data_IF_123356374879
#
_entry.id   IF_123356374879
#
_cell.length_a   1.000
_cell.length_b   1.000
_cell.length_c   1.000
_cell.angle_alpha   90.00
_cell.angle_beta   90.00
_cell.angle_gamma   90.00
#
_symmetry.space_group_name_H-M   'P 1'
#
loop_
_entity.id
_entity.type
_entity.pdbx_description
1 polymer ?
#
# COMPACT_ATOMS: atom_id res chain seq x y z
N UNK A 1 31.46 11.05 -1.55
CA UNK A 1 31.80 10.20 -0.21
C UNK A 1 33.14 11.53 0.03
N UNK A 2 32.80 11.94 1.59
CA UNK A 2 34.22 12.30 2.05
C UNK A 2 35.31 11.83 1.90
N UNK A 3 36.77 12.06 2.45
CA UNK A 3 37.90 11.70 2.27
C UNK A 3 37.91 10.38 3.72
N UNK A 4 38.43 9.54 3.64
CA UNK A 4 38.51 8.08 4.43
C UNK A 4 37.31 7.61 5.18
N UNK A 5 36.47 7.69 4.31
CA UNK A 5 35.35 7.33 4.83
C UNK A 5 34.66 8.08 5.67
N UNK A 6 34.96 9.42 6.30
CA UNK A 6 33.76 10.38 7.34
C UNK A 6 32.94 10.77 6.58
N UNK A 7 32.53 11.00 7.38
CA UNK A 7 30.55 12.12 7.51
C UNK A 7 31.25 13.50 7.10
N UNK A 8 32.24 13.57 7.36
CA UNK A 8 32.58 15.43 7.09
C UNK A 8 31.88 16.85 7.62
N UNK A 9 30.43 16.29 8.07
CA UNK A 9 29.62 17.23 8.91
C UNK A 9 29.11 16.50 10.27
N UNK A 10 28.88 17.70 11.05
CA UNK A 10 28.37 17.40 12.58
C UNK A 10 26.72 16.08 12.19
N UNK A 11 26.86 15.37 12.47
CA UNK A 11 25.14 14.50 12.42
C UNK A 11 24.40 14.58 13.91
N UNK A 12 23.59 14.41 13.99
CA UNK A 12 22.56 14.65 14.75
C UNK A 12 21.58 13.31 15.00
N UNK A 13 21.81 12.24 15.63
CA UNK A 13 20.81 11.30 16.09
C UNK A 13 19.75 11.54 16.65
N UNK A 14 18.60 11.39 15.83
CA UNK A 14 17.00 11.91 16.68
C UNK A 14 16.60 10.23 17.68
N UNK A 15 16.93 9.92 17.91
CA UNK A 15 16.79 7.96 19.14
C UNK A 15 17.67 7.86 19.93
N UNK A 16 18.89 8.44 20.09
CA UNK A 16 20.19 8.76 20.89
C UNK A 16 20.30 9.75 21.47
N UNK A 17 19.77 10.87 20.75
CA UNK A 17 19.50 12.46 21.38
C UNK A 17 21.71 12.66 21.30
N UNK A 18 22.31 11.38 20.96
CA UNK A 18 23.51 12.10 20.30
C UNK A 18 24.51 12.75 19.31
N UNK A 19 25.59 13.68 19.46
CA UNK A 19 26.15 13.90 18.40
C UNK A 19 27.28 13.04 17.70
N UNK A 20 27.29 13.08 16.49
CA UNK A 20 28.44 11.94 15.65
C UNK A 20 29.20 13.70 15.17
N UNK A 21 30.87 13.15 15.39
CA UNK A 21 31.83 14.14 15.49
C UNK A 21 32.18 13.81 13.70
N UNK A 22 32.14 14.95 12.92
CA UNK A 22 32.59 14.97 11.68
C UNK A 22 33.73 14.26 11.20
N UNK A 23 35.09 14.11 11.94
CA UNK A 23 36.44 13.84 11.92
C UNK A 23 36.37 11.84 12.36
N UNK A 24 35.67 11.75 13.47
CA UNK A 24 35.83 10.54 13.76
C UNK A 24 34.91 9.53 13.76
N UNK A 25 33.82 10.11 13.48
CA UNK A 25 32.71 9.22 12.41
C UNK A 25 33.08 8.92 10.79
N UNK A 26 32.78 7.68 10.83
CA UNK A 26 32.87 7.12 9.43
C UNK A 26 31.11 6.68 8.76
N UNK A 27 31.47 7.00 7.52
CA UNK A 27 29.87 6.81 6.96
C UNK A 27 29.29 5.49 6.83
N UNK A 28 28.05 5.65 7.21
CA UNK A 28 27.71 3.94 6.68
C UNK A 28 27.65 3.31 5.41
N UNK A 29 27.91 2.17 5.40
CA UNK A 29 28.85 1.30 4.84
C UNK A 29 30.39 1.29 4.61
N UNK A 30 31.14 2.16 5.53
CA UNK A 30 32.61 1.85 5.51
C UNK A 30 33.04 0.63 6.54
N UNK A 31 34.01 0.08 6.31
CA UNK A 31 34.44 -1.34 7.39
C UNK A 31 34.80 -0.84 8.65
N UNK A 32 34.14 0.74 8.56
CA UNK A 32 35.09 0.79 10.29
C UNK A 32 33.85 1.08 11.45
N UNK A 33 34.19 0.89 12.81
CA UNK A 33 33.00 1.16 13.75
C UNK A 33 32.48 2.54 14.16
N UNK A 34 31.52 3.08 14.45
CA UNK A 34 31.40 3.99 14.52
C UNK A 34 30.76 4.55 13.36
N UNK A 35 29.57 4.13 13.05
CA UNK A 35 28.72 4.64 11.50
C UNK A 35 27.74 5.61 11.75
N UNK A 36 27.61 6.21 11.07
CA UNK A 36 26.30 7.29 10.40
C UNK A 36 26.60 7.69 9.43
N UNK A 37 25.34 7.54 8.88
CA UNK A 37 24.98 8.46 7.52
C UNK A 37 25.44 9.81 7.08
N UNK A 38 26.22 10.14 6.87
CA UNK A 38 26.60 11.05 5.95
C UNK A 38 25.40 11.87 5.33
N UNK A 39 25.79 13.26 5.22
CA UNK A 39 25.22 14.03 3.80
C UNK A 39 24.78 14.05 2.62
N UNK A 40 26.19 13.90 2.17
CA UNK A 40 26.73 12.87 1.04
C UNK A 40 25.49 11.88 0.66
N UNK A 41 25.61 10.52 1.49
CA UNK A 41 25.07 9.86 1.67
C UNK A 41 23.33 9.68 1.49
N UNK A 42 23.09 10.58 2.52
CA UNK A 42 21.93 10.79 2.45
C UNK A 42 21.27 11.70 0.85
N UNK A 43 21.79 12.66 0.64
CA UNK A 43 21.60 13.17 -0.68
C UNK A 43 20.90 12.48 -1.64
N UNK A 44 21.88 11.19 -1.59
CA UNK A 44 22.05 9.82 -2.69
C UNK A 44 21.11 9.40 -2.49
N UNK A 45 20.39 8.63 -1.38
CA UNK A 45 18.84 8.26 -0.95
C UNK A 45 17.84 8.81 -1.40
N UNK A 46 18.13 10.19 -0.65
CA UNK A 46 16.67 11.35 -0.44
C UNK A 46 15.93 11.36 -1.69
N UNK A 47 16.62 12.17 -2.61
CA UNK A 47 16.01 12.18 -4.31
C UNK A 47 15.11 10.66 -4.60
N UNK A 48 15.76 9.65 -4.41
CA UNK A 48 15.58 7.85 -5.02
C UNK A 48 14.17 7.72 -4.09
N UNK A 49 14.42 8.30 -2.37
CA UNK A 49 13.05 8.52 -1.29
C UNK A 49 12.13 9.28 -1.77
N UNK A 50 12.51 10.47 -2.28
CA UNK A 50 11.38 11.35 -2.18
C UNK A 50 10.93 11.01 -3.79
N UNK A 51 11.09 10.48 -5.08
CA UNK A 51 10.95 10.46 -6.02
C UNK A 51 9.47 8.96 -5.61
N UNK A 52 10.18 7.79 -5.25
CA UNK A 52 9.39 7.01 -4.64
C UNK A 52 7.85 6.85 -4.20
N UNK A 53 8.20 8.15 -2.84
CA UNK A 53 6.92 8.00 -2.08
C UNK A 53 6.43 9.37 -2.75
N UNK A 54 6.63 9.92 -3.64
CA UNK A 54 6.11 10.99 -4.57
C UNK A 54 4.76 9.70 -5.50
N UNK A 55 4.89 8.93 -5.50
CA UNK A 55 4.07 7.95 -5.99
C UNK A 55 2.76 7.60 -5.50
N UNK A 56 2.72 8.62 -4.01
CA UNK A 56 1.58 8.17 -3.05
C UNK A 56 0.30 7.82 -4.09
N UNK A 57 -0.14 8.13 -5.15
CA UNK A 57 -0.98 7.35 -5.94
C UNK A 57 -0.98 6.28 -6.54
N UNK A 58 -0.47 5.46 -5.56
CA UNK A 58 -0.22 3.86 -6.10
C UNK A 58 0.53 3.80 -7.52
N UNK A 59 1.14 2.48 -7.37
CA UNK A 59 1.66 2.11 -7.92
C UNK A 59 1.16 2.22 -9.70
N UNK A 60 1.82 3.74 -10.76
CA UNK A 60 0.54 3.78 -11.70
C UNK A 60 0.28 2.66 -12.03
N UNK A 61 -1.03 2.47 -12.28
CA UNK A 61 -1.87 1.20 -12.91
C UNK A 61 -1.28 1.48 -14.21
N UNK A 62 -1.09 -0.12 -14.87
CA UNK A 62 -0.41 0.27 -16.32
C UNK A 62 -1.13 0.76 -17.21
N UNK A 63 -1.08 1.55 -17.74
CA UNK A 63 -1.78 2.53 -18.49
C UNK A 63 -1.51 1.98 -20.39
N UNK A 64 -2.68 1.19 -20.94
CA UNK A 64 -3.30 0.69 -22.36
C UNK A 64 -3.68 -0.22 -22.43
N UNK A 65 -3.86 -0.78 -23.36
CA UNK A 65 -4.83 -2.05 -23.17
C UNK A 65 -4.12 -3.40 -23.53
N UNK A 66 -3.01 -3.32 -23.33
CA UNK A 66 -2.08 -3.79 -22.78
C UNK A 66 -1.70 -4.18 -21.25
N UNK A 67 -2.57 -3.78 -20.43
CA UNK A 67 -1.97 -4.12 -19.16
C UNK A 67 -3.15 -5.38 -18.61
N UNK A 68 -3.96 -5.60 -18.96
CA UNK A 68 -4.63 -7.38 -19.37
C UNK A 68 -5.74 -7.12 -17.46
N UNK A 69 -5.42 -5.74 -16.43
CA UNK A 69 -6.15 -6.14 -15.38
C UNK A 69 -7.97 -5.86 -16.01
N UNK A 70 -7.79 -6.59 -14.83
CA UNK A 70 -9.87 -5.95 -14.42
C UNK A 70 -9.93 -4.56 -13.93
N UNK A 71 -10.71 -3.68 -13.66
CA UNK A 71 -10.77 -2.33 -13.25
C UNK A 71 -9.52 -1.15 -13.07
N UNK A 72 -9.76 -0.49 -12.20
CA UNK A 72 -8.73 0.74 -12.46
C UNK A 72 -8.71 1.29 -10.76
N UNK A 73 -9.78 0.96 -10.23
CA UNK A 73 -9.52 0.68 -8.71
C UNK A 73 -9.93 -0.35 -8.11
N UNK A 74 -9.43 -1.05 -7.16
CA UNK A 74 -9.02 -2.28 -6.30
C UNK A 74 -9.87 -1.85 -4.94
N UNK A 75 -10.70 -2.15 -4.10
CA UNK A 75 -10.98 -2.21 -2.86
C UNK A 75 -10.13 -3.50 -1.98
N UNK A 76 -9.02 -3.11 -1.35
CA UNK A 76 -8.58 -4.12 -0.61
C UNK A 76 -8.63 -3.92 0.71
N UNK A 77 -8.84 -5.85 1.10
CA UNK A 77 -8.85 -6.11 2.50
C UNK A 77 -7.88 -6.85 3.26
N UNK A 78 -7.54 -6.42 4.48
CA UNK A 78 -6.74 -6.93 5.31
C UNK A 78 -7.44 -8.18 5.83
N UNK A 79 -6.75 -9.28 6.09
CA UNK A 79 -8.05 -10.08 6.93
C UNK A 79 -7.06 -10.61 7.85
N UNK A 80 -6.98 -10.71 9.22
CA UNK A 80 -6.03 -11.01 10.38
C UNK A 80 -6.41 -12.43 10.96
N UNK A 81 -6.20 -12.93 11.76
CA UNK A 81 -6.36 -13.88 12.11
C UNK A 81 -6.89 -14.16 13.70
N UNK A 82 -6.80 -12.71 14.11
CA UNK A 82 -7.87 -12.37 15.32
C UNK A 82 -9.51 -12.29 14.97
N UNK A 83 -8.95 -12.15 13.76
CA UNK A 83 -10.68 -11.24 13.08
C UNK A 83 -10.96 -9.81 12.68
N UNK A 84 -9.59 -9.22 13.21
CA UNK A 84 -9.70 -7.74 12.31
C UNK A 84 -9.49 -7.73 11.10
N UNK A 85 -10.33 -6.71 10.93
CA UNK A 85 -10.02 -6.55 9.39
C UNK A 85 -9.88 -5.15 9.13
N UNK A 86 -9.08 -4.80 8.03
CA UNK A 86 -9.17 -3.02 7.40
C UNK A 86 -9.29 -3.45 6.21
N UNK A 87 -9.74 -2.15 5.85
CA UNK A 87 -10.25 -2.24 4.62
C UNK A 87 -9.69 -0.34 3.99
N UNK A 88 -9.30 -0.44 2.32
CA UNK A 88 -9.28 0.53 2.03
C UNK A 88 -9.16 0.16 0.62
N UNK A 89 -9.31 1.48 -0.34
CA UNK A 89 -9.55 1.86 -2.05
C UNK A 89 -8.30 2.33 -2.18
N UNK A 90 -7.10 1.36 -3.39
CA UNK A 90 -5.92 1.63 -4.11
C UNK A 90 -6.37 2.16 -5.22
N UNK A 91 -5.38 3.26 -6.12
CA UNK A 91 -5.56 2.93 -7.45
C UNK A 91 -4.69 1.20 -8.13
N UNK A 92 -5.51 0.55 -9.49
CA UNK A 92 -5.04 -0.54 -9.62
C UNK A 92 -5.98 -1.52 -10.08
N UNK A 93 -5.81 -2.46 -10.58
CA UNK A 93 -6.76 -3.45 -11.19
C UNK A 93 -6.12 -4.75 -10.94
N UNK A 94 -6.74 -6.05 -11.25
CA UNK A 94 -6.61 -6.98 -10.77
C UNK A 94 -6.42 -8.25 -12.36
N UNK A 95 -5.77 -9.39 -11.81
CA UNK A 95 -5.63 -10.16 -13.04
C UNK A 95 -6.13 -11.23 -12.95
N UNK A 96 -6.78 -11.31 -14.60
CA UNK A 96 -7.92 -11.94 -14.75
C UNK A 96 -7.50 -13.76 -13.98
N UNK A 97 -6.57 -13.98 -14.07
CA UNK A 97 -6.03 -15.58 -14.06
C UNK A 97 -5.23 -15.83 -12.23
N UNK A 98 -6.02 -14.80 -11.80
CA UNK A 98 -5.45 -14.54 -10.23
C UNK A 98 -6.56 -14.77 -9.36
N UNK A 99 -7.88 -14.66 -10.10
CA UNK A 99 -9.22 -14.50 -9.68
C UNK A 99 -9.49 -16.49 -9.11
N UNK A 100 -10.07 -16.19 -7.89
CA UNK A 100 -10.60 -17.58 -7.08
C UNK A 100 -11.84 -17.90 -7.35
N UNK A 101 -11.93 -18.87 -7.93
CA UNK A 101 -14.00 -19.13 -8.18
C UNK A 101 -14.28 -18.89 -6.77
N UNK A 102 -15.68 -18.67 -6.58
CA UNK A 102 -16.44 -18.46 -5.12
C UNK A 102 -16.13 -17.46 -4.19
N UNK A 103 -14.78 -16.99 -4.79
CA UNK A 103 -14.31 -15.67 -3.70
C UNK A 103 -15.02 -14.14 -4.18
N UNK A 104 -15.02 -13.54 -3.85
CA UNK A 104 -16.05 -11.84 -4.30
C UNK A 104 -16.35 -11.11 -3.31
N UNK A 105 -17.20 -10.02 -3.75
CA UNK A 105 -17.51 -9.16 -2.67
C UNK A 105 -18.83 -8.82 -3.62
N UNK A 106 -19.84 -8.54 -2.75
CA UNK A 106 -21.22 -7.95 -3.51
C UNK A 106 -21.16 -6.43 -2.80
N UNK A 107 -21.22 -5.89 -3.72
CA UNK A 107 -21.56 -4.37 -3.74
C UNK A 107 -23.49 -3.98 -3.87
N UNK A 108 -23.65 -3.29 -2.45
CA UNK A 108 -25.13 -2.79 -2.93
C UNK A 108 -24.84 -0.92 -3.04
N UNK A 109 -25.77 -0.82 -4.14
CA UNK A 109 -25.65 0.25 -4.89
C UNK A 109 -27.17 0.61 -5.53
N UNK A 110 -27.37 1.95 -4.18
CA UNK A 110 -29.14 2.55 -4.97
C UNK A 110 -29.74 1.22 -4.85
N UNK A 111 -29.77 0.30 -4.34
CA UNK A 111 -30.76 -0.69 -4.24
C UNK A 111 -30.49 -1.97 -5.33
N UNK A 112 -29.37 -2.15 -6.11
CA UNK A 112 -29.07 -3.17 -6.49
C UNK A 112 -27.75 -3.65 -5.93
N UNK A 113 -27.74 -5.25 -6.61
CA UNK A 113 -26.57 -5.63 -6.13
C UNK A 113 -25.62 -5.90 -7.50
N UNK A 114 -24.00 -5.90 -7.25
CA UNK A 114 -23.51 -5.55 -8.07
C UNK A 114 -22.25 -6.60 -7.13
N UNK A 115 -21.84 -7.55 -7.60
CA UNK A 115 -20.92 -8.79 -7.41
C UNK A 115 -19.56 -8.70 -8.17
N UNK A 116 -18.95 -8.81 -7.79
CA UNK A 116 -16.92 -8.78 -8.03
C UNK A 116 -16.53 -9.47 -7.39
N UNK A 117 -15.56 -9.94 -8.67
CA UNK A 117 -14.70 -11.17 -8.23
C UNK A 117 -13.60 -11.24 -7.47
N UNK A 118 -12.73 -11.58 -6.37
CA UNK A 118 -11.92 -11.61 -5.70
C UNK A 118 -10.45 -12.43 -6.32
N UNK A 119 -9.08 -11.49 -6.02
CA UNK A 119 -8.14 -12.72 -5.50
C UNK A 119 -7.93 -12.40 -4.04
N UNK A 120 -7.34 -13.76 -4.03
CA UNK A 120 -7.21 -13.67 -2.43
C UNK A 120 -5.65 -14.28 -2.14
N UNK A 121 -4.94 -13.48 -1.37
CA UNK A 121 -3.52 -14.28 -1.12
C UNK A 121 -3.25 -14.07 0.22
N UNK A 122 -2.57 -15.35 0.73
CA UNK A 122 -1.87 -15.32 1.79
C UNK A 122 -0.62 -14.55 1.85
N UNK A 123 -0.89 -14.00 2.77
CA UNK A 123 0.47 -12.96 3.38
C UNK A 123 1.61 -14.25 3.93
N UNK A 124 2.73 -13.29 4.09
CA UNK A 124 4.26 -13.98 4.49
C UNK A 124 4.04 -14.34 6.06
N UNK A 125 2.96 -14.35 6.67
CA UNK A 125 2.88 -14.87 8.13
C UNK A 125 2.26 -16.34 7.76
N UNK A 126 1.68 -16.92 6.72
CA UNK A 126 0.71 -17.58 6.47
C UNK A 126 -0.40 -17.94 7.08
N UNK A 127 -0.75 -17.12 7.65
CA UNK A 127 -2.68 -16.68 8.25
C UNK A 127 -3.13 -15.79 7.84
N UNK A 128 -2.85 -14.47 8.10
CA UNK A 128 -3.35 -13.05 7.25
C UNK A 128 -3.34 -13.48 5.97
N UNK A 129 -4.68 -13.01 5.54
CA UNK A 129 -5.21 -12.94 3.87
C UNK A 129 -5.21 -11.33 3.31
N UNK A 130 -4.92 -11.17 2.12
CA UNK A 130 -5.32 -10.02 1.24
C UNK A 130 -6.29 -10.49 0.69
N UNK A 131 -7.68 -9.66 0.63
CA UNK A 131 -8.62 -9.70 -0.35
C UNK A 131 -8.69 -8.56 -1.35
N UNK A 132 -8.13 -8.80 -2.29
CA UNK A 132 -8.66 -7.97 -3.47
C UNK A 132 -9.53 -8.08 -4.86
N UNK A 133 -10.57 -7.10 -4.67
CA UNK A 133 -11.69 -6.91 -5.41
C UNK A 133 -11.40 -5.51 -6.36
N UNK A 134 -11.62 -5.80 -7.43
CA UNK A 134 -11.68 -4.45 -8.38
C UNK A 134 -13.73 -3.60 -7.64
N UNK A 135 -13.10 -2.42 -8.20
CA UNK A 135 -14.88 -1.60 -7.81
C UNK A 135 -15.36 -1.82 -9.12
N UNK A 136 -17.02 -1.87 -8.61
CA UNK A 136 -17.65 -1.91 -10.11
C UNK A 136 -17.53 -0.49 -10.64
N UNK A 137 -17.88 -0.83 -12.66
CA UNK A 137 -17.66 0.55 -13.16
C UNK A 137 -18.17 1.74 -12.90
N UNK A 138 -17.81 2.44 -13.10
CA UNK A 138 -18.96 3.54 -12.13
C UNK A 138 -19.53 4.20 -11.16
N UNK A 139 -19.17 3.22 -10.36
CA UNK A 139 -19.26 3.26 -8.69
C UNK A 139 -18.42 3.90 -8.17
N UNK A 140 -18.71 5.15 -7.48
CA UNK A 140 -17.81 5.41 -6.69
C UNK A 140 -18.10 4.67 -4.91
N UNK A 141 -17.00 4.41 -4.09
CA UNK A 141 -17.00 4.34 -2.85
C UNK A 141 -18.06 5.24 -2.04
N UNK A 142 -18.50 6.07 -2.18
CA UNK A 142 -19.44 7.31 -1.65
C UNK A 142 -20.82 6.52 -1.87
N UNK A 143 -20.76 6.10 -3.23
CA UNK A 143 -22.52 5.47 -3.44
C UNK A 143 -22.57 4.40 -2.75
N UNK A 144 -22.05 3.59 -2.22
CA UNK A 144 -21.62 2.14 -2.21
C UNK A 144 -22.70 2.09 -0.47
N UNK A 145 -23.79 1.86 -0.52
CA UNK A 145 -24.68 1.27 1.06
C UNK A 145 -23.98 0.24 2.16
N UNK A 146 -23.66 -1.29 0.83
CA UNK A 146 -22.56 -1.54 1.24
C UNK A 146 -21.82 -2.63 1.17
N UNK A 147 -21.18 -3.43 1.49
CA UNK A 147 -20.27 -4.17 1.28
C UNK A 147 -20.56 -6.22 1.64
N UNK A 148 -20.65 -6.93 1.09
CA UNK A 148 -20.75 -8.32 1.50
C UNK A 148 -19.74 -8.93 1.11
N UNK A 149 -18.85 -9.47 1.73
CA UNK A 149 -17.32 -10.47 1.73
C UNK A 149 -18.35 -12.06 1.51
N UNK A 150 -17.75 -12.81 0.17
CA UNK A 150 -17.99 -13.87 -0.44
C UNK A 150 -17.16 -14.85 -0.57
N UNK A 151 -17.44 -15.67 0.46
CA UNK A 151 -15.73 -16.92 0.87
C UNK A 151 -16.39 -18.75 0.04
N UNK A 152 -15.88 -18.88 -0.70
CA UNK A 152 -16.18 -20.45 -1.22
C UNK A 152 -17.53 -20.25 -1.50
N UNK A 153 -18.85 -19.40 -2.00
CA UNK A 153 -19.68 -18.76 -2.46
C UNK A 153 -20.89 -18.92 -1.26
N UNK A 154 -19.88 -19.08 -0.25
CA UNK A 154 -20.70 -18.73 1.19
C UNK A 154 -20.99 -17.07 1.79
N UNK A 155 -21.61 -16.43 1.87
CA UNK A 155 -22.03 -14.64 2.53
C UNK A 155 -21.73 -14.90 4.10
N UNK A 156 -20.48 -13.98 4.26
CA UNK A 156 -19.56 -14.14 5.45
C UNK A 156 -19.89 -13.35 6.68
N UNK A 157 -19.45 -11.70 5.60
CA UNK A 157 -20.02 -10.56 6.45
C UNK A 157 -20.47 -9.59 5.68
N UNK A 158 -21.07 -8.66 5.86
CA UNK A 158 -21.48 -7.64 5.91
C UNK A 158 -20.73 -6.18 6.49
N UNK A 159 -19.58 -5.67 5.18
CA UNK A 159 -19.39 -4.55 5.95
C UNK A 159 -20.15 -3.15 5.57
N UNK A 160 -19.86 -1.87 6.56
CA UNK A 160 -20.59 -0.57 6.42
C UNK A 160 -19.47 -0.03 5.69
N UNK A 161 -19.75 0.71 4.55
CA UNK A 161 -18.72 1.54 4.06
C UNK A 161 -18.04 1.83 4.65
N UNK A 162 -18.17 3.07 5.95
CA UNK A 162 -17.46 3.77 7.26
C UNK A 162 -16.51 2.89 7.52
N UNK A 163 -16.43 1.36 7.62
CA UNK A 163 -15.34 0.88 8.29
C UNK A 163 -13.73 0.61 6.13
N UNK A 164 -14.22 1.64 5.63
CA UNK A 164 -13.44 1.15 4.48
C UNK A 164 -12.67 3.00 4.54
N UNK A 165 -11.08 2.53 4.85
CA UNK A 165 -10.67 4.06 4.68
C UNK A 165 -10.10 4.22 3.19
N UNK A 166 -10.92 5.59 2.84
CA UNK A 166 -10.39 6.38 1.28
C UNK A 166 -8.40 6.13 1.58
N UNK A 167 -7.94 5.97 0.54
CA UNK A 167 -6.50 5.54 0.12
C UNK A 167 -5.65 7.17 0.99
N UNK A 168 -5.20 6.90 1.97
CA UNK A 168 -4.36 8.14 2.53
C UNK A 168 -3.86 8.75 2.09
N UNK A 169 -3.28 8.62 0.93
CA UNK A 169 -2.47 9.18 -0.19
C UNK A 169 -3.08 10.39 -1.34
N UNK A 170 -4.36 9.40 -1.78
CA UNK A 170 -4.98 10.08 -3.25
C UNK A 170 -5.54 11.46 -2.86
N UNK A 171 -5.43 12.24 -4.14
CA UNK A 171 -5.81 13.57 -3.82
C UNK A 171 -7.24 13.55 -3.51
N UNK A 172 -7.67 14.27 -2.77
CA UNK A 172 -9.17 14.90 -2.72
C UNK A 172 -10.03 15.36 -3.82
N UNK A 173 -10.41 14.06 -4.54
CA UNK A 173 -11.75 14.64 -5.48
C UNK A 173 -12.57 15.60 -5.04
N UNK A 174 -12.07 16.41 -5.77
CA UNK A 174 -12.93 17.45 -5.16
C UNK A 174 -14.20 17.41 -5.93
N UNK A 175 -15.37 17.75 -5.39
CA UNK A 175 -16.94 17.98 -5.59
C UNK A 175 -17.32 18.75 -6.47
#
# INVERSE_FOLDING_TARGET
PYADGKIGNWGFGIRGYTFHNPTVSFDYMTYCDKTWVSDWRWSKAFTRIATLTSWDAGAPVPEGPDAGLIGTEVLVGALYPDGSEEWFVLDGGIEPEQIRPGEGVLFEVGGHTVQQPAVVRTLSDDRSEWVMVPMPEGVDLADVDALTHVRDGALRRKLEPSMIRANPGGPLKAR
#
